data_IF_420889180489
#
_entry.id   IF_420889180489
#
_cell.length_a   1.000
_cell.length_b   1.000
_cell.length_c   1.000
_cell.angle_alpha   90.00
_cell.angle_beta   90.00
_cell.angle_gamma   90.00
#
_symmetry.space_group_name_H-M   'P 1'
#
loop_
_entity.id
_entity.type
_entity.pdbx_description
1 polymer ?
#
# COMPACT_ATOMS: atom_id res chain seq x y z
N UNK A 1 -31.31 -22.55 -8.60
CA UNK A 1 -30.24 -22.24 -8.65
C UNK A 1 -29.23 -20.52 -7.70
N UNK A 2 -29.52 -21.17 -6.78
CA UNK A 2 -29.14 -20.39 -5.51
C UNK A 2 -27.66 -19.51 -5.67
N UNK A 3 -27.61 -18.52 -5.42
CA UNK A 3 -26.21 -17.91 -6.14
C UNK A 3 -25.09 -17.93 -5.20
N UNK A 4 -24.89 -19.08 -4.69
CA UNK A 4 -23.36 -19.44 -3.76
C UNK A 4 -22.85 -20.47 -4.33
N UNK A 5 -22.94 -20.85 -5.74
CA UNK A 5 -21.30 -21.26 -6.07
C UNK A 5 -20.29 -20.40 -6.87
N UNK A 6 -20.26 -19.10 -6.80
CA UNK A 6 -19.20 -18.59 -7.49
C UNK A 6 -18.28 -18.31 -6.75
N UNK A 7 -17.12 -18.68 -6.65
CA UNK A 7 -15.58 -18.22 -6.61
C UNK A 7 -15.47 -16.99 -6.79
N UNK A 8 -14.97 -15.76 -5.20
CA UNK A 8 -15.02 -14.45 -5.53
C UNK A 8 -13.36 -14.84 -5.47
N UNK A 9 -13.26 -14.05 -6.02
CA UNK A 9 -11.81 -13.77 -6.82
C UNK A 9 -10.85 -12.36 -6.00
N UNK A 10 -10.12 -12.43 -5.00
CA UNK A 10 -9.54 -11.41 -4.19
C UNK A 10 -8.18 -11.24 -4.85
N UNK A 11 -7.78 -10.38 -4.76
CA UNK A 11 -6.23 -9.60 -5.25
C UNK A 11 -6.14 -8.83 -4.17
N UNK A 12 -4.74 -9.31 -3.18
CA UNK A 12 -4.36 -8.18 -2.32
C UNK A 12 -2.89 -7.85 -2.67
N UNK A 13 -3.09 -6.64 -3.13
CA UNK A 13 -1.69 -5.87 -3.31
C UNK A 13 -1.13 -5.07 -2.67
N UNK A 14 0.22 -5.37 -2.51
CA UNK A 14 0.71 -4.72 -0.90
C UNK A 14 2.50 -4.82 -1.76
N UNK A 15 2.69 -3.52 -1.19
CA UNK A 15 4.16 -2.80 -1.37
C UNK A 15 5.43 -4.27 -0.73
N UNK A 16 6.42 -4.80 -1.38
CA UNK A 16 7.32 -6.04 -1.29
C UNK A 16 8.25 -5.55 0.86
N UNK A 17 7.81 -4.40 1.32
CA UNK A 17 8.46 -3.89 2.69
C UNK A 17 7.14 -5.04 3.35
N UNK A 18 8.53 -5.60 4.51
CA UNK A 18 8.16 -6.79 5.94
C UNK A 18 6.82 -5.68 6.51
N UNK A 19 6.82 -4.65 7.38
CA UNK A 19 6.13 -3.63 7.56
C UNK A 19 4.60 -3.65 7.06
N UNK A 20 4.80 -3.77 5.69
CA UNK A 20 3.19 -3.73 5.25
C UNK A 20 2.99 -4.92 4.44
N UNK A 21 3.78 -5.83 3.81
CA UNK A 21 3.31 -7.29 3.32
C UNK A 21 3.02 -8.03 4.40
N UNK A 22 3.41 -8.46 5.52
CA UNK A 22 2.96 -9.92 6.10
C UNK A 22 1.99 -9.12 7.31
N UNK A 23 1.48 -7.77 7.89
CA UNK A 23 0.23 -7.54 8.41
C UNK A 23 -0.94 -7.94 7.30
N UNK A 24 -0.56 -7.04 6.37
CA UNK A 24 -1.70 -7.64 5.25
C UNK A 24 -2.12 -8.66 5.05
N UNK A 25 -0.55 -9.87 4.40
CA UNK A 25 -0.93 -11.44 4.69
C UNK A 25 -1.42 -12.05 5.48
N UNK A 26 -1.54 -11.53 7.19
CA UNK A 26 -1.82 -12.04 8.19
C UNK A 26 -3.16 -11.68 8.41
N UNK A 27 -3.77 -10.61 8.23
CA UNK A 27 -5.24 -10.04 8.18
C UNK A 27 -6.27 -11.02 7.27
N UNK A 28 -5.89 -11.55 5.95
CA UNK A 28 -6.12 -12.44 5.01
C UNK A 28 -5.79 -13.98 5.02
N UNK A 29 -4.93 -13.83 5.72
CA UNK A 29 -4.55 -15.98 5.74
C UNK A 29 -6.02 -16.43 6.18
N UNK A 30 -6.87 -16.28 7.39
CA UNK A 30 -7.97 -16.85 7.79
C UNK A 30 -8.58 -17.45 6.39
N UNK A 31 -8.95 -16.19 5.71
CA UNK A 31 -9.44 -15.92 4.07
C UNK A 31 -9.82 -17.63 3.37
N UNK A 32 -7.77 -18.16 3.39
CA UNK A 32 -7.43 -19.23 2.79
C UNK A 32 -8.20 -20.48 2.84
N UNK A 33 -8.76 -20.63 4.12
CA UNK A 33 -9.39 -21.58 4.40
C UNK A 33 -11.02 -22.10 3.93
N UNK A 34 -11.28 -20.71 3.26
CA UNK A 34 -12.61 -20.81 3.01
C UNK A 34 -12.63 -21.33 1.73
N UNK A 35 -13.22 -21.89 0.88
CA UNK A 35 -13.05 -22.38 -0.63
C UNK A 35 -13.90 -21.38 -1.86
N UNK A 36 -14.66 -20.37 -0.70
CA UNK A 36 -15.28 -19.30 -1.57
C UNK A 36 -14.56 -18.72 -1.99
N UNK A 37 -13.25 -17.81 -1.43
CA UNK A 37 -12.03 -17.36 -2.11
C UNK A 37 -10.91 -18.11 -2.75
N UNK A 38 -10.81 -17.21 -3.84
CA UNK A 38 -9.26 -17.23 -4.36
C UNK A 38 -8.58 -16.46 -4.07
N UNK A 39 -7.32 -16.57 -3.47
CA UNK A 39 -6.70 -15.53 -3.07
C UNK A 39 -5.79 -15.36 -4.42
N UNK A 40 -4.99 -14.23 -4.38
CA UNK A 40 -3.76 -14.20 -4.99
C UNK A 40 -3.26 -12.48 -4.33
N UNK A 41 -1.77 -12.81 -4.28
CA UNK A 41 -1.15 -11.71 -4.33
C UNK A 41 -0.10 -11.28 -4.57
N UNK A 42 -0.32 -9.64 -4.84
CA UNK A 42 0.70 -8.96 -6.25
C UNK A 42 1.12 -7.90 -5.26
N UNK A 43 2.92 -8.38 -5.44
CA UNK A 43 3.94 -7.68 -4.81
C UNK A 43 5.15 -8.02 -5.40
N UNK A 44 6.56 -7.25 -4.97
CA UNK A 44 7.82 -7.53 -5.54
C UNK A 44 8.00 -8.29 -5.80
N UNK A 45 9.05 -9.03 -6.93
CA UNK A 45 9.36 -9.98 -6.98
C UNK A 45 10.37 -11.05 -6.10
N UNK A 46 11.17 -10.48 -5.38
CA UNK A 46 12.06 -10.53 -4.24
C UNK A 46 11.13 -11.41 -2.70
N UNK A 47 9.95 -11.06 -3.02
CA UNK A 47 8.97 -11.36 -1.54
C UNK A 47 8.09 -12.51 -2.38
N UNK A 48 8.29 -13.03 -3.66
CA UNK A 48 7.30 -14.03 -4.27
C UNK A 48 7.92 -15.14 -3.46
N UNK A 49 8.83 -15.94 -3.59
CA UNK A 49 8.78 -17.10 -3.41
C UNK A 49 8.09 -17.44 -1.13
N UNK A 50 8.58 -16.13 -0.78
CA UNK A 50 8.27 -16.05 0.85
C UNK A 50 6.63 -15.84 0.65
N UNK A 51 6.23 -15.42 0.39
CA UNK A 51 4.05 -15.24 -0.09
C UNK A 51 3.85 -16.62 -0.20
N UNK A 52 4.06 -17.51 -1.16
CA UNK A 52 4.02 -18.82 -1.65
C UNK A 52 4.19 -19.84 -0.59
N UNK A 53 5.40 -19.96 -0.05
CA UNK A 53 5.83 -20.35 1.25
C UNK A 53 4.83 -20.21 2.18
N UNK A 54 4.59 -18.77 2.60
CA UNK A 54 3.07 -19.23 3.57
C UNK A 54 1.70 -20.14 3.26
N UNK A 55 1.69 -20.31 2.05
CA UNK A 55 0.50 -20.56 1.38
C UNK A 55 -0.53 -19.88 0.24
N UNK A 56 -0.17 -18.68 -0.49
CA UNK A 56 -0.58 -17.99 -1.27
C UNK A 56 -0.29 -18.13 -2.58
N UNK A 57 -1.19 -17.72 -3.76
CA UNK A 57 -0.54 -17.70 -4.78
C UNK A 57 -0.21 -16.58 -5.14
N UNK A 58 0.91 -16.41 -5.74
CA UNK A 58 1.43 -15.12 -6.13
C UNK A 58 2.27 -14.71 -7.02
N UNK A 59 1.45 -13.37 -7.83
CA UNK A 59 2.01 -12.68 -9.08
C UNK A 59 3.62 -11.69 -8.53
N UNK A 60 4.49 -11.91 -9.21
CA UNK A 60 5.12 -10.58 -8.73
C UNK A 60 5.27 -9.70 -10.19
N UNK A 61 5.43 -8.39 -9.29
CA UNK A 61 5.53 -7.09 -10.46
C UNK A 61 7.17 -7.30 -10.93
N UNK A 62 7.70 -6.38 -12.07
CA UNK A 62 8.53 -6.42 -12.33
C UNK A 62 9.87 -7.81 -12.14
N UNK A 63 9.02 -8.64 -13.09
CA UNK A 63 9.98 -9.97 -13.15
C UNK A 63 10.97 -9.72 -13.49
N UNK A 64 11.43 -8.94 -14.38
CA UNK A 64 12.34 -8.54 -15.39
C UNK A 64 13.88 -7.60 -14.90
N UNK A 65 13.08 -6.95 -13.54
CA UNK A 65 13.70 -6.04 -12.85
C UNK A 65 13.18 -5.99 -11.35
N UNK A 66 13.66 -7.33 -10.83
CA UNK A 66 13.51 -7.71 -9.64
C UNK A 66 13.50 -6.75 -7.88
N UNK A 67 14.50 -5.62 -7.77
CA UNK A 67 14.59 -5.28 -6.94
C UNK A 67 14.79 -3.43 -7.31
N UNK A 68 13.40 -2.90 -8.21
CA UNK A 68 13.24 -1.84 -8.46
C UNK A 68 12.50 -1.53 -7.52
N UNK A 69 11.73 -1.88 -6.71
CA UNK A 69 10.49 -1.27 -6.12
C UNK A 69 11.65 -1.41 -4.30
N UNK A 70 12.39 -2.51 -4.31
CA UNK A 70 13.13 -1.98 -2.92
C UNK A 70 14.71 -1.07 -2.91
N UNK A 71 14.76 -0.69 -4.30
CA UNK A 71 16.48 -0.35 -4.29
C UNK A 71 15.71 0.86 -3.84
N UNK A 72 14.38 1.63 -4.37
CA UNK A 72 13.80 2.95 -4.10
C UNK A 72 13.58 3.35 -2.60
N UNK A 73 13.59 2.10 -1.71
CA UNK A 73 12.93 1.84 -0.25
C UNK A 73 14.48 2.26 0.42
N UNK A 74 15.49 1.09 -0.10
CA UNK A 74 16.75 0.90 0.80
C UNK A 74 18.28 2.54 0.67
N UNK A 75 17.76 3.19 -0.48
CA UNK A 75 18.69 4.45 -0.37
C UNK A 75 18.90 5.33 0.51
N UNK A 76 18.37 5.15 2.20
CA UNK A 76 18.59 6.27 2.94
C UNK A 76 19.18 5.08 4.16
N UNK A 77 20.48 5.55 4.65
CA UNK A 77 21.09 5.48 6.18
C UNK A 77 20.87 6.51 6.56
N UNK A 78 20.62 7.41 5.93
CA UNK A 78 20.59 9.12 6.53
C UNK A 78 19.25 9.74 6.38
N UNK A 79 18.84 10.17 6.89
CA UNK A 79 17.68 11.03 6.82
C UNK A 79 17.69 12.36 6.18
N UNK A 80 17.86 13.15 4.98
CA UNK A 80 17.95 14.29 4.59
C UNK A 80 17.04 14.85 3.95
N UNK A 81 16.43 16.31 3.60
CA UNK A 81 15.31 16.30 2.82
C UNK A 81 15.14 15.93 1.76
N UNK A 82 16.91 16.36 0.87
CA UNK A 82 17.50 16.18 0.05
C UNK A 82 16.81 14.76 -0.98
N UNK A 83 17.44 13.79 0.02
CA UNK A 83 16.92 12.26 0.07
C UNK A 83 15.65 11.84 0.00
N UNK A 84 15.15 12.07 0.91
CA UNK A 84 13.48 12.43 0.42
C UNK A 84 12.74 12.87 -0.19
N UNK A 85 13.52 14.22 -1.02
CA UNK A 85 12.69 14.35 -2.04
C UNK A 85 13.01 13.60 -3.54
N UNK A 86 14.94 13.17 -3.50
CA UNK A 86 14.58 12.46 -4.81
C UNK A 86 14.05 11.11 -4.59
N UNK A 87 13.56 10.20 -3.41
CA UNK A 87 12.44 8.92 -3.00
C UNK A 87 11.11 9.50 -3.12
N UNK A 88 11.12 10.22 -2.97
CA UNK A 88 9.15 10.92 -3.30
C UNK A 88 9.16 10.80 -5.26
N UNK A 89 10.23 11.73 -5.35
CA UNK A 89 10.40 11.49 -7.16
C UNK A 89 10.62 10.56 -7.81
N UNK A 90 11.17 9.51 -7.11
CA UNK A 90 11.36 8.21 -7.93
C UNK A 90 10.36 7.18 -7.86
N UNK A 91 9.33 7.08 -6.43
CA UNK A 91 8.64 6.56 -6.01
C UNK A 91 7.29 7.47 -7.22
N UNK A 92 7.28 8.21 -7.33
CA UNK A 92 6.34 9.28 -7.91
C UNK A 92 6.25 8.77 -9.50
N UNK A 93 7.57 8.46 -10.03
CA UNK A 93 7.94 7.88 -11.42
C UNK A 93 7.42 6.06 -11.67
N UNK A 94 7.75 5.34 -10.94
CA UNK A 94 7.19 4.10 -10.70
C UNK A 94 5.87 3.99 -10.64
N UNK A 95 4.90 5.15 -9.60
CA UNK A 95 3.59 4.60 -10.16
C UNK A 95 2.44 4.18 -11.51
N UNK A 96 3.42 5.32 -12.86
CA UNK A 96 2.86 5.01 -13.76
C UNK A 96 3.10 3.17 -13.81
N UNK A 97 4.02 2.80 -13.95
CA UNK A 97 4.96 1.61 -14.51
C UNK A 97 3.90 0.62 -13.10
N UNK A 98 3.76 0.82 -12.19
CA UNK A 98 3.06 -0.26 -11.61
C UNK A 98 1.32 -0.21 -12.10
N UNK A 99 0.69 0.44 -12.37
CA UNK A 99 -0.40 0.59 -13.01
C UNK A 99 -0.60 -0.21 -14.25
N UNK A 100 0.35 0.26 -14.80
CA UNK A 100 0.56 -0.78 -16.35
C UNK A 100 0.71 -2.23 -15.98
N UNK A 101 1.47 -2.47 -14.89
CA UNK A 101 2.02 -4.08 -14.78
C UNK A 101 0.78 -4.57 -13.93
N UNK A 102 0.24 -4.15 -13.42
CA UNK A 102 -1.22 -4.49 -12.54
C UNK A 102 -1.88 -4.76 -13.35
N UNK A 103 -2.32 -3.69 -14.45
CA UNK A 103 -3.70 -3.57 -15.62
C UNK A 103 -2.86 -5.04 -16.65
N UNK A 104 -1.56 -5.20 -16.76
CA UNK A 104 -1.38 -6.11 -17.82
C UNK A 104 -1.66 -7.39 -17.35
N UNK A 105 -1.46 -7.94 -16.10
CA UNK A 105 -1.55 -9.19 -14.91
C UNK A 105 -2.56 -9.25 -15.06
N UNK A 106 -4.06 -8.37 -14.64
CA UNK A 106 -5.64 -8.48 -15.10
C UNK A 106 -6.03 -9.03 -16.30
N UNK A 107 -5.52 -8.16 -17.31
CA UNK A 107 -6.20 -8.57 -18.69
C UNK A 107 -5.39 -9.61 -19.22
N UNK A 108 -4.59 -10.42 -18.41
CA UNK A 108 -3.61 -11.97 -18.72
C UNK A 108 -4.18 -12.81 -18.12
N UNK A 109 -4.38 -12.61 -16.22
CA UNK A 109 -4.55 -13.76 -15.44
C UNK A 109 -6.50 -13.31 -15.17
N UNK A 110 -6.82 -12.43 -15.59
CA UNK A 110 -8.63 -11.97 -15.12
C UNK A 110 -8.09 -10.71 -14.09
N UNK A 111 -9.19 -10.41 -14.18
CA UNK A 111 -9.89 -9.30 -12.93
C UNK A 111 -10.62 -9.86 -11.85
N UNK A 112 -9.56 -9.35 -10.67
CA UNK A 112 -10.71 -9.94 -9.54
C UNK A 112 -11.87 -9.20 -8.92
N UNK A 113 -12.94 -10.01 -8.19
CA UNK A 113 -13.90 -9.71 -7.99
C UNK A 113 -13.78 -8.70 -6.37
N UNK A 114 -12.79 -8.04 -6.11
CA UNK A 114 -12.19 -7.64 -4.55
C UNK A 114 -11.25 -7.35 -4.99
N UNK A 115 -10.70 -6.21 -4.45
CA UNK A 115 -8.88 -6.11 -4.77
C UNK A 115 -8.73 -5.29 -2.54
N UNK A 116 -7.66 -6.14 -2.31
CA UNK A 116 -7.66 -5.89 -0.46
C UNK A 116 -5.92 -5.06 -1.17
N UNK A 117 -5.80 -3.62 -0.95
CA UNK A 117 -4.83 -2.73 -1.04
C UNK A 117 -3.86 -2.30 0.36
N UNK A 118 -2.65 -2.16 0.48
CA UNK A 118 -2.07 -1.69 1.03
C UNK A 118 -1.68 -0.16 0.89
N UNK A 119 -1.93 0.96 1.75
CA UNK A 119 -2.53 1.92 1.56
C UNK A 119 -1.59 2.81 0.86
N UNK A 120 0.28 2.10 1.06
CA UNK A 120 1.12 2.66 0.18
C UNK A 120 0.84 2.22 -1.82
N UNK A 121 -0.18 1.23 -1.84
CA UNK A 121 0.04 0.91 -2.93
C UNK A 121 -1.36 1.59 -3.56
N UNK A 122 -0.92 2.96 -4.30
CA UNK A 122 -1.67 3.39 -4.14
C UNK A 122 -2.07 3.23 -5.38
N UNK A 123 -1.77 2.89 -6.51
CA UNK A 123 -1.72 2.52 -8.00
C UNK A 123 -2.82 1.40 -8.33
N UNK A 124 -3.65 0.33 -6.66
CA UNK A 124 -4.71 -0.72 -6.92
C UNK A 124 -5.66 -0.05 -6.73
N UNK A 125 -5.73 1.08 -5.79
CA UNK A 125 -6.68 1.70 -6.01
C UNK A 125 -6.93 2.91 -7.12
N UNK A 126 -6.49 3.02 -7.59
CA UNK A 126 -6.49 3.62 -9.01
C UNK A 126 -7.25 2.89 -10.31
N UNK A 127 -6.72 1.78 -9.74
CA UNK A 127 -7.03 1.09 -10.83
C UNK A 127 -8.39 0.30 -10.94
N UNK A 128 -8.86 -0.10 -9.00
CA UNK A 128 -9.84 -0.60 -8.98
C UNK A 128 -11.17 0.40 -9.45
N UNK A 129 -10.91 1.64 -8.91
CA UNK A 129 -11.95 2.59 -9.11
C UNK A 129 -12.03 2.64 -10.52
N UNK A 130 -10.99 2.61 -10.82
CA UNK A 130 -10.93 2.57 -13.22
C UNK A 130 -12.32 1.65 -13.75
N UNK A 131 -12.28 0.23 -12.79
CA UNK A 131 -12.71 -0.67 -13.65
C UNK A 131 -13.65 -1.03 -13.01
N UNK A 132 -14.15 -0.60 -11.87
CA UNK A 132 -15.58 -0.37 -11.27
C UNK A 132 -15.44 -1.54 -9.94
N UNK A 133 -14.23 -2.27 -9.66
CA UNK A 133 -13.82 -3.54 -8.73
C UNK A 133 -14.19 -2.36 -7.53
N UNK A 134 -15.07 -3.20 -6.75
CA UNK A 134 -14.89 -2.93 -4.69
C UNK A 134 -13.70 -2.92 -4.19
N UNK A 135 -12.78 -2.12 -3.53
CA UNK A 135 -11.37 -2.23 -2.92
C UNK A 135 -11.77 -1.41 -1.56
N UNK A 136 -10.49 -2.30 -0.57
CA UNK A 136 -10.34 -2.43 0.82
C UNK A 136 -9.01 -1.46 0.80
N UNK A 137 -8.97 -0.38 2.07
CA UNK A 137 -7.30 -0.51 2.14
C UNK A 137 -6.92 -0.77 3.34
N UNK A 138 -5.56 -1.80 3.50
CA UNK A 138 -5.23 -2.12 4.64
C UNK A 138 -4.07 -0.98 5.34
N UNK A 139 -4.09 -0.33 6.92
CA UNK A 139 -3.21 0.86 7.08
C UNK A 139 -2.77 0.05 8.37
N UNK A 140 -1.43 -0.80 7.89
CA UNK A 140 -0.65 -1.54 9.11
C UNK A 140 -0.17 -0.70 10.14
N UNK A 141 0.41 0.54 9.95
CA UNK A 141 0.54 1.67 11.03
C UNK A 141 -0.85 2.99 11.07
N UNK A 142 -0.88 2.89 12.33
CA UNK A 142 -1.73 3.87 12.85
C UNK A 142 -1.02 5.22 12.74
N UNK A 143 0.18 5.58 12.09
CA UNK A 143 0.95 6.88 11.89
C UNK A 143 -0.09 7.31 11.10
N UNK A 144 -0.18 6.75 9.88
CA UNK A 144 -0.74 7.33 8.72
C UNK A 144 -2.00 7.50 9.21
N UNK A 145 -3.10 7.59 9.87
CA UNK A 145 -3.82 8.02 10.56
C UNK A 145 -3.64 9.26 10.78
N UNK A 146 -4.22 10.35 10.24
CA UNK A 146 -4.79 11.42 10.82
C UNK A 146 -5.65 11.90 11.60
N UNK A 147 -5.28 12.35 12.73
CA UNK A 147 -6.64 12.71 14.00
C UNK A 147 -6.71 14.10 14.48
N UNK A 148 -7.67 14.75 14.28
CA UNK A 148 -8.37 16.07 14.61
C UNK A 148 -7.64 16.58 15.67
N UNK A 149 -7.31 15.83 16.79
CA UNK A 149 -6.94 16.22 18.39
C UNK A 149 -5.70 16.33 18.79
N UNK A 150 -5.03 14.92 18.23
CA UNK A 150 -3.86 14.43 18.54
C UNK A 150 -2.53 15.27 17.53
N UNK A 151 -1.10 14.56 17.85
CA UNK A 151 -0.18 15.02 17.31
C UNK A 151 -0.45 14.61 16.02
N UNK A 152 -0.19 15.35 14.76
CA UNK A 152 0.35 15.30 13.22
C UNK A 152 0.66 14.47 12.93
N UNK A 153 -0.10 13.48 12.18
CA UNK A 153 0.61 12.25 11.58
C UNK A 153 2.26 12.61 11.07
N UNK A 154 3.19 11.94 10.69
CA UNK A 154 4.32 11.55 10.28
C UNK A 154 5.39 12.58 10.95
N UNK A 155 4.66 13.59 11.95
CA UNK A 155 5.56 14.49 12.57
C UNK A 155 5.79 13.88 13.96
N UNK A 156 6.60 12.47 14.38
CA UNK A 156 7.02 11.88 15.76
C UNK A 156 7.48 12.78 16.49
N UNK A 157 7.41 12.22 17.66
CA UNK A 157 8.04 12.65 18.84
C UNK A 157 7.97 14.35 19.40
N UNK A 158 6.66 14.41 18.90
CA UNK A 158 6.27 15.57 19.99
C UNK A 158 5.26 14.92 20.60
N UNK A 159 5.01 15.66 21.86
CA UNK A 159 4.71 14.75 23.06
C UNK A 159 2.98 15.72 23.46
N UNK A 160 1.75 14.89 23.39
CA UNK A 160 0.96 15.42 23.58
C UNK A 160 0.69 16.28 24.54
N UNK A 161 -0.10 17.22 24.71
CA UNK A 161 -0.19 18.55 25.76
C UNK A 161 -1.54 18.53 25.36
N UNK A 162 -2.04 19.45 27.02
CA UNK A 162 -3.32 19.73 26.81
C UNK A 162 -3.42 21.65 26.59
N UNK A 163 -2.61 21.98 26.80
CA UNK A 163 -2.20 23.80 26.72
C UNK A 163 -2.78 24.00 24.92
N UNK A 164 -3.13 25.12 25.31
CA UNK A 164 -3.54 25.87 24.16
C UNK A 164 -2.25 26.04 23.06
N UNK A 165 -1.50 26.52 23.13
CA UNK A 165 -0.18 26.12 22.16
C UNK A 165 0.21 25.18 21.81
N UNK A 166 0.01 23.74 22.25
CA UNK A 166 0.03 22.67 21.94
C UNK A 166 -0.84 22.51 20.36
N UNK A 167 -2.20 22.91 21.03
CA UNK A 167 -2.97 22.74 20.09
C UNK A 167 -2.71 23.71 18.91
N UNK A 168 -2.39 24.28 19.00
CA UNK A 168 -1.64 25.56 17.69
C UNK A 168 -0.70 24.76 17.20
N UNK A 169 0.36 24.57 17.98
CA UNK A 169 1.53 23.92 17.40
C UNK A 169 0.56 22.47 16.19
N UNK A 170 0.11 21.39 16.54
CA UNK A 170 -0.32 20.71 16.23
C UNK A 170 -1.48 20.60 15.33
N UNK A 171 -2.08 22.16 14.62
CA UNK A 171 -2.95 22.33 14.31
C UNK A 171 -2.21 22.93 12.87
N UNK A 172 -0.40 23.43 13.13
CA UNK A 172 0.10 24.28 12.05
C UNK A 172 0.84 23.00 11.59
N UNK A 173 1.02 21.79 12.34
CA UNK A 173 1.59 20.51 11.93
C UNK A 173 1.03 19.62 11.06
N UNK A 174 -0.63 19.98 11.05
CA UNK A 174 -1.20 19.21 10.02
C UNK A 174 -1.85 19.93 8.88
N UNK A 175 -1.66 21.25 9.13
CA UNK A 175 -2.09 22.06 7.81
C UNK A 175 -0.24 22.05 6.83
N UNK A 176 0.73 21.66 7.55
CA UNK A 176 2.44 21.21 6.82
C UNK A 176 2.48 20.21 6.23
N UNK A 177 1.39 18.82 7.02
CA UNK A 177 1.27 18.02 6.28
C UNK A 177 0.80 17.62 5.18
N UNK A 178 -0.62 18.09 5.41
CA UNK A 178 -1.60 18.16 4.12
C UNK A 178 -1.22 19.47 2.95
N UNK A 179 -0.49 20.08 3.08
CA UNK A 179 0.48 21.00 2.12
C UNK A 179 1.71 20.24 0.94
N UNK A 180 2.48 19.42 2.41
CA UNK A 180 3.24 18.68 1.63
C UNK A 180 2.82 17.36 1.05
N UNK A 181 1.76 17.03 1.12
CA UNK A 181 1.12 15.40 0.38
C UNK A 181 0.14 16.42 -0.98
N UNK A 182 -0.72 17.57 -0.71
CA UNK A 182 -0.65 17.97 -1.87
C UNK A 182 0.22 18.53 -3.27
N UNK A 183 1.34 19.17 -2.50
CA UNK A 183 2.39 19.02 -3.51
C UNK A 183 3.05 17.80 -3.69
N UNK A 184 3.06 16.87 -3.40
CA UNK A 184 3.28 15.30 -3.63
C UNK A 184 2.87 14.68 -4.59
N UNK A 185 1.36 14.73 -4.58
CA UNK A 185 0.68 14.26 -5.17
C UNK A 185 -0.32 15.03 -6.29
N UNK A 186 -0.14 15.87 -6.34
CA UNK A 186 0.49 17.51 -7.86
C UNK A 186 0.45 16.68 -8.91
#
# INVERSE_FOLDING_TARGET
>A
MTGLDKVIKIDVISVPFSGHLFPTLTLVKPLLEDPRFQIRVITGYQKKKLVEKIGFDCIALFPDRPTVMEDIANTSKQVNLFIMYQQLMANSRLIPEVIDEINRIWDTEGRPDLVIADFIAVPAGILADRFGIPWITTIPSPVAIESRTTTPAYLGGWKPHQGILYKCRDALGRQIIRMAKRIGFA
#
